data_IF_994393288815
#
_entry.id   IF_994393288815
#
_cell.length_a   1.000
_cell.length_b   1.000
_cell.length_c   1.000
_cell.angle_alpha   90.00
_cell.angle_beta   90.00
_cell.angle_gamma   90.00
#
_symmetry.space_group_name_H-M   'P 1'
#
loop_
_entity.id
_entity.type
_entity.pdbx_description
1 polymer ?
#
# COMPACT_ATOMS: atom_id res chain seq x y z
N UNK A 1 22.17 -17.50 -16.14
CA UNK A 1 21.87 -16.18 -17.38
C UNK A 1 20.26 -16.23 -16.88
N UNK A 2 19.46 -15.34 -15.87
CA UNK A 2 18.39 -15.21 -16.06
C UNK A 2 18.16 -14.46 -17.04
N UNK A 3 16.92 -14.67 -17.93
CA UNK A 3 16.41 -13.83 -19.24
C UNK A 3 15.66 -12.69 -18.74
N UNK A 4 15.97 -11.40 -18.90
CA UNK A 4 15.56 -10.18 -19.26
C UNK A 4 14.67 -10.00 -17.62
N UNK A 5 15.40 -9.78 -16.59
CA UNK A 5 15.07 -8.69 -15.91
C UNK A 5 14.27 -7.28 -16.07
N UNK A 6 13.48 -6.74 -16.66
CA UNK A 6 12.88 -5.40 -16.81
C UNK A 6 12.39 -4.82 -15.28
N UNK A 7 13.69 -4.25 -15.03
CA UNK A 7 13.35 -3.35 -13.85
C UNK A 7 12.04 -1.99 -13.93
N UNK A 8 10.92 -2.35 -12.96
CA UNK A 8 10.32 -1.39 -12.95
C UNK A 8 10.22 -0.57 -12.01
N UNK A 9 10.19 1.07 -12.24
CA UNK A 9 9.54 1.91 -11.32
C UNK A 9 8.50 1.43 -10.52
N UNK A 10 8.03 1.68 -8.76
CA UNK A 10 7.40 1.04 -8.07
C UNK A 10 7.24 2.23 -6.85
N UNK A 11 5.49 2.33 -6.82
CA UNK A 11 5.57 2.74 -5.45
C UNK A 11 5.33 2.02 -4.17
N UNK A 12 6.15 1.87 -3.11
CA UNK A 12 6.17 0.53 -1.84
C UNK A 12 5.43 1.40 -1.42
N UNK A 13 4.86 0.59 -0.43
CA UNK A 13 4.18 0.91 0.91
C UNK A 13 4.50 -0.14 1.99
N UNK A 14 4.83 0.27 3.18
CA UNK A 14 5.50 -0.41 4.33
C UNK A 14 4.27 -0.76 5.09
N UNK A 15 4.07 -1.77 5.28
CA UNK A 15 3.39 -2.75 6.51
C UNK A 15 3.75 -2.40 7.80
N UNK A 16 3.44 -2.00 8.64
CA UNK A 16 3.79 -1.97 10.24
C UNK A 16 2.77 -2.62 11.07
N UNK A 17 3.45 -3.34 12.29
CA UNK A 17 3.03 -3.73 13.42
C UNK A 17 2.44 -2.75 14.42
N UNK A 18 1.95 -2.80 15.88
CA UNK A 18 1.31 -2.18 16.49
C UNK A 18 2.84 -1.33 17.27
N UNK A 19 3.72 -1.88 17.37
CA UNK A 19 5.17 -1.41 17.48
C UNK A 19 6.18 -0.45 16.79
N UNK A 20 5.15 -0.29 15.40
CA UNK A 20 5.84 0.68 14.74
C UNK A 20 7.02 -0.01 13.70
N UNK A 21 7.31 -1.46 14.27
CA UNK A 21 8.55 -2.05 12.97
C UNK A 21 7.55 -2.41 11.66
N UNK A 22 8.65 -2.37 10.68
CA UNK A 22 8.45 -2.73 9.58
C UNK A 22 8.22 -4.45 9.39
N UNK A 23 7.26 -4.74 8.84
CA UNK A 23 6.78 -6.48 8.77
C UNK A 23 6.83 -6.54 7.47
N UNK A 24 6.70 -5.54 6.49
CA UNK A 24 6.15 -6.39 4.75
C UNK A 24 6.14 -5.09 4.19
N UNK A 25 5.85 -5.11 2.99
CA UNK A 25 5.91 -4.03 2.07
C UNK A 25 4.80 -4.74 0.38
N UNK A 26 4.22 -3.70 0.62
CA UNK A 26 3.73 -4.02 -0.92
C UNK A 26 4.09 -3.07 -2.09
N UNK A 27 4.41 -3.25 -2.92
CA UNK A 27 5.24 -2.85 -4.36
C UNK A 27 3.80 -2.73 -5.68
N UNK A 28 3.80 -1.77 -5.76
CA UNK A 28 3.00 -1.35 -7.32
C UNK A 28 3.72 -1.21 -8.25
N UNK A 29 3.52 -1.74 -9.35
CA UNK A 29 4.80 -1.45 -10.27
C UNK A 29 4.39 -0.40 -11.24
N UNK A 30 5.08 0.25 -11.59
CA UNK A 30 4.39 1.24 -12.59
C UNK A 30 5.37 1.59 -14.06
N UNK A 31 5.22 2.34 -14.90
CA UNK A 31 5.02 2.24 -16.18
C UNK A 31 6.36 3.52 -15.94
N UNK A 32 6.70 4.39 -17.35
CA UNK A 32 7.81 5.50 -16.70
C UNK A 32 6.82 6.52 -16.84
N UNK A 33 5.58 6.60 -17.10
CA UNK A 33 4.43 8.26 -17.00
C UNK A 33 4.44 7.61 -15.14
N UNK A 34 4.54 7.24 -14.31
CA UNK A 34 3.64 6.75 -13.45
C UNK A 34 2.73 5.67 -13.01
N UNK A 35 1.82 5.91 -14.71
CA UNK A 35 0.95 4.62 -14.49
C UNK A 35 0.75 3.20 -13.71
N UNK A 36 0.24 2.58 -13.53
CA UNK A 36 0.37 1.32 -13.18
C UNK A 36 0.92 0.40 -14.11
N UNK A 37 1.81 -0.71 -14.13
CA UNK A 37 2.02 -0.94 -15.22
C UNK A 37 1.70 -2.43 -15.81
N UNK A 38 1.05 -2.35 -17.04
CA UNK A 38 0.67 -3.06 -17.44
C UNK A 38 1.23 -4.48 -18.18
N UNK A 39 1.60 -5.03 -16.82
CA UNK A 39 2.12 -6.30 -16.39
C UNK A 39 1.58 -7.52 -15.68
N UNK A 40 1.80 -9.03 -16.53
CA UNK A 40 0.97 -10.05 -15.49
C UNK A 40 0.81 -10.06 -13.89
N UNK A 41 1.76 -9.42 -13.61
CA UNK A 41 1.72 -8.95 -11.53
C UNK A 41 2.52 -7.80 -11.65
N UNK A 42 1.31 -6.53 -11.50
CA UNK A 42 1.42 -5.27 -11.49
C UNK A 42 2.14 -5.03 -9.55
N UNK A 43 1.46 -5.99 -9.28
CA UNK A 43 1.46 -5.69 -7.80
C UNK A 43 2.09 -7.19 -6.89
N UNK A 44 3.06 -6.83 -6.03
CA UNK A 44 3.63 -7.73 -5.16
C UNK A 44 3.55 -7.52 -3.81
N UNK A 45 3.70 -8.39 -2.66
CA UNK A 45 3.93 -8.32 -1.36
C UNK A 45 5.01 -8.78 -0.81
N UNK A 46 5.99 -8.84 -0.02
CA UNK A 46 7.04 -8.91 0.87
C UNK A 46 6.73 -8.90 2.23
N UNK A 47 7.30 -10.19 2.65
CA UNK A 47 6.98 -10.57 4.10
C UNK A 47 5.81 -10.25 5.39
N UNK A 48 5.72 -10.39 6.49
CA UNK A 48 4.28 -10.57 6.38
C UNK A 48 3.57 -9.65 6.88
N UNK A 49 2.43 -9.16 6.25
CA UNK A 49 1.59 -8.62 5.76
C UNK A 49 0.23 -8.71 7.21
N UNK A 50 0.18 -10.11 7.15
CA UNK A 50 -1.16 -10.29 7.95
C UNK A 50 -0.84 -9.91 9.21
N UNK A 51 -2.01 -9.36 9.70
CA UNK A 51 -1.83 -8.49 11.74
C UNK A 51 -0.88 -6.85 11.19
N UNK A 52 -0.62 -6.62 9.80
CA UNK A 52 0.16 -5.07 9.98
C UNK A 52 -1.24 -4.40 8.76
N UNK A 53 -0.81 -3.01 8.86
CA UNK A 53 -1.48 -2.02 8.29
C UNK A 53 -0.59 -1.45 7.63
N UNK A 54 -1.04 -0.68 6.52
CA UNK A 54 -0.23 0.77 5.87
C UNK A 54 -1.06 1.92 6.34
N UNK A 55 -0.60 2.73 7.62
CA UNK A 55 -1.86 3.69 7.99
C UNK A 55 -0.90 4.98 7.05
N UNK A 56 -2.24 5.49 6.11
CA UNK A 56 -1.83 6.52 5.54
C UNK A 56 -1.76 7.92 5.94
N UNK A 57 -2.89 8.02 7.27
CA UNK A 57 -3.03 9.29 7.74
C UNK A 57 -3.41 8.72 8.82
N UNK A 58 -2.58 9.64 10.03
CA UNK A 58 -2.58 8.99 11.52
C UNK A 58 -4.18 10.36 11.93
N UNK A 59 -4.98 9.77 12.95
CA UNK A 59 -5.96 10.47 13.53
C UNK A 59 -5.49 11.23 14.66
N UNK A 60 -5.86 12.21 14.68
CA UNK A 60 -5.85 13.30 15.31
C UNK A 60 -6.73 13.07 16.45
N UNK A 61 -6.74 13.60 18.15
CA UNK A 61 -7.52 13.36 18.98
C UNK A 61 -8.65 13.98 18.97
N UNK A 62 -8.79 15.45 17.98
CA UNK A 62 -10.21 16.03 17.46
C UNK A 62 -10.78 15.49 16.23
N UNK A 63 -9.84 14.47 15.81
CA UNK A 63 -10.62 13.41 14.34
C UNK A 63 -12.11 12.87 14.98
N UNK A 64 -12.95 12.72 14.32
CA UNK A 64 -14.16 11.56 14.25
C UNK A 64 -13.46 10.66 14.58
N UNK A 65 -14.20 9.69 15.25
CA UNK A 65 -14.09 8.00 15.25
C UNK A 65 -14.25 7.14 14.17
N UNK A 66 -13.79 7.69 13.18
CA UNK A 66 -13.81 7.01 11.78
C UNK A 66 -12.79 6.38 11.36
N UNK A 67 -12.74 5.15 10.90
CA UNK A 67 -11.43 4.52 10.17
C UNK A 67 -11.96 3.73 8.77
N UNK A 68 -11.25 4.67 7.85
CA UNK A 68 -11.89 4.24 6.42
C UNK A 68 -10.53 3.05 5.96
N UNK A 69 -11.22 1.82 5.40
CA UNK A 69 -10.36 1.04 4.78
C UNK A 69 -10.19 0.82 3.35
N UNK A 70 -9.17 1.05 2.58
CA UNK A 70 -9.18 1.49 1.32
C UNK A 70 -8.74 -0.02 0.63
N UNK A 71 -9.03 -0.30 -0.31
CA UNK A 71 -8.50 -1.84 -1.02
C UNK A 71 -6.68 -1.61 -1.22
N UNK A 72 -6.52 -0.30 -2.14
CA UNK A 72 -5.27 0.14 -3.00
C UNK A 72 -4.68 1.04 -2.24
N UNK A 73 -3.28 1.18 -2.26
CA UNK A 73 -2.72 2.03 -1.15
C UNK A 73 -2.75 3.54 -2.43
N UNK A 74 -3.48 3.51 -3.97
CA UNK A 74 -3.73 5.10 -4.98
C UNK A 74 -5.18 5.23 -4.48
N UNK A 75 -5.84 4.35 -3.93
CA UNK A 75 -7.19 4.57 -3.42
C UNK A 75 -7.21 5.44 -1.94
N UNK A 76 -6.41 4.58 -1.39
CA UNK A 76 -5.97 5.38 0.06
C UNK A 76 -4.87 7.06 0.06
N UNK A 77 -4.30 6.81 -0.93
CA UNK A 77 -3.76 8.31 -1.01
C UNK A 77 -4.58 9.22 -1.58
N UNK A 78 -5.27 8.70 -2.97
CA UNK A 78 -6.61 9.83 -3.05
C UNK A 78 -7.66 10.29 -2.27
N UNK A 79 -8.25 9.38 -1.03
CA UNK A 79 -9.31 10.11 -0.44
C UNK A 79 -8.19 10.93 0.79
N UNK A 80 -6.97 10.84 1.07
CA UNK A 80 -6.35 11.38 1.83
C UNK A 80 -6.13 12.81 1.29
N UNK A 81 -5.83 12.74 -0.22
CA UNK A 81 -5.46 14.20 -0.48
C UNK A 81 -6.98 15.06 -1.18
N UNK A 82 -8.60 14.36 -0.95
CA UNK A 82 -9.46 15.12 -0.68
C UNK A 82 -9.97 15.37 0.46
N UNK A 83 -8.83 15.55 1.32
CA UNK A 83 -9.22 15.72 2.82
C UNK A 83 -9.75 14.86 4.01
N UNK A 84 -9.86 13.65 3.87
CA UNK A 84 -10.26 12.93 4.57
C UNK A 84 -8.93 12.01 5.73
N UNK A 85 -9.30 12.46 6.57
CA UNK A 85 -8.15 12.62 7.63
C UNK A 85 -7.42 11.20 8.13
N UNK A 86 -8.56 9.82 8.07
CA UNK A 86 -8.19 8.54 8.83
C UNK A 86 -8.29 7.54 7.60
N UNK A 87 -7.27 7.32 7.36
CA UNK A 87 -7.29 6.20 6.25
C UNK A 87 -6.23 5.38 6.12
N UNK A 88 -6.48 3.95 6.56
CA UNK A 88 -5.59 2.30 6.51
C UNK A 88 -6.16 2.00 5.56
N UNK A 89 -5.10 1.12 5.00
CA UNK A 89 -5.21 0.13 3.83
C UNK A 89 -4.98 -1.01 4.56
N UNK A 90 -5.96 -2.00 3.98
CA UNK A 90 -6.14 -3.19 3.80
C UNK A 90 -5.35 -3.95 3.23
N UNK A 91 -3.78 -4.70 3.55
CA UNK A 91 -3.09 -4.98 3.05
C UNK A 91 -3.65 -6.50 2.75
N UNK A 92 -4.62 -6.50 1.47
CA UNK A 92 -4.95 -8.13 1.03
C UNK A 92 -4.51 -9.11 0.72
N UNK A 93 -3.18 -10.44 1.49
CA UNK A 93 -3.17 -11.24 0.88
C UNK A 93 -4.56 -12.16 0.92
N UNK A 94 -5.16 -12.20 -1.04
CA UNK A 94 -6.18 -13.44 -1.22
C UNK A 94 -5.09 -14.32 -1.62
N UNK A 95 -5.14 -15.40 -0.42
CA UNK A 95 -4.98 -17.07 -0.38
C UNK A 95 -6.61 -16.82 -0.88
N UNK A 96 -6.05 -17.62 -2.16
CA UNK A 96 -7.57 -18.70 -2.53
C UNK A 96 -7.21 -19.54 -2.49
#
# INVERSE_FOLDING_TARGET
MIPNEKNYPALTAFARNSKGEITGVQAVYLNLAGDKANISINRRSFGKISGSFITIAKRNANDPNITIIAEGAETALSLQQSGLKVISLLVQEFRI
#
